data_IF_735664463673
#
_entry.id   IF_735664463673
#
_cell.length_a   1.000
_cell.length_b   1.000
_cell.length_c   1.000
_cell.angle_alpha   90.00
_cell.angle_beta   90.00
_cell.angle_gamma   90.00
#
_symmetry.space_group_name_H-M   'P 1'
#
loop_
_entity.id
_entity.type
_entity.pdbx_description
1 polymer ?
#
# COMPACT_ATOMS: atom_id res chain seq x y z
N UNK A 1 0.74 -39.94 10.24
CA UNK A 1 1.34 -38.08 10.07
C UNK A 1 0.72 -37.59 9.09
N UNK A 2 -0.10 -37.10 9.24
CA UNK A 2 -0.91 -36.38 7.94
C UNK A 2 -0.05 -34.83 8.11
N UNK A 3 0.83 -34.94 6.58
CA UNK A 3 0.75 -33.73 5.88
C UNK A 3 -0.27 -32.94 5.74
N UNK A 4 -0.77 -32.01 6.49
CA UNK A 4 -1.73 -30.24 6.53
C UNK A 4 -0.45 -29.54 6.07
N UNK A 5 -0.95 -29.78 4.46
CA UNK A 5 -0.18 -29.00 3.47
C UNK A 5 -0.59 -27.37 3.89
N UNK A 6 0.69 -26.63 3.93
CA UNK A 6 0.52 -25.17 4.07
C UNK A 6 -0.15 -24.89 3.02
N UNK A 7 -1.36 -24.44 2.70
CA UNK A 7 -2.09 -23.52 2.27
C UNK A 7 -1.44 -22.71 1.79
N UNK A 8 -0.99 -22.53 0.15
CA UNK A 8 0.03 -21.14 -0.59
C UNK A 8 -0.83 -19.98 -0.12
N UNK A 9 -0.38 -19.19 0.08
CA UNK A 9 -0.63 -18.03 -0.37
C UNK A 9 -1.01 -17.43 -1.39
N UNK A 10 -2.12 -16.67 -1.56
CA UNK A 10 -3.18 -16.09 -2.94
C UNK A 10 -2.61 -14.91 -2.92
N UNK A 11 -2.42 -14.26 -3.76
CA UNK A 11 -2.41 -12.74 -4.18
C UNK A 11 -3.77 -12.61 -4.81
N UNK A 12 -4.52 -11.57 -4.72
CA UNK A 12 -5.58 -11.23 -5.34
C UNK A 12 -6.20 -9.63 -4.97
N UNK A 13 -7.17 -9.31 -6.09
CA UNK A 13 -7.25 -7.77 -6.30
C UNK A 13 -9.02 -7.79 -4.34
N UNK A 14 -8.42 -6.73 -4.37
CA UNK A 14 -9.01 -6.80 -2.73
C UNK A 14 -10.86 -6.79 -3.41
N UNK A 15 -12.08 -7.07 -2.78
CA UNK A 15 -13.09 -6.94 -2.40
C UNK A 15 -13.82 -5.95 -1.60
N UNK A 16 -15.17 -5.58 -1.70
CA UNK A 16 -15.46 -4.64 -1.01
C UNK A 16 -15.72 -5.57 0.69
N UNK A 17 -16.11 -6.85 0.87
CA UNK A 17 -15.73 -7.90 1.66
C UNK A 17 -14.66 -7.69 2.74
N UNK A 18 -13.45 -7.16 2.01
CA UNK A 18 -12.37 -6.88 2.63
C UNK A 18 -11.95 -5.82 3.34
N UNK A 19 -12.67 -5.07 3.31
CA UNK A 19 -12.57 -3.58 3.91
C UNK A 19 -12.63 -3.90 5.14
N UNK A 20 -13.24 -4.38 6.23
CA UNK A 20 -12.87 -4.97 7.71
C UNK A 20 -11.19 -5.42 7.48
N UNK A 21 -10.99 -6.15 6.81
CA UNK A 21 -9.12 -6.79 7.24
C UNK A 21 -8.37 -5.76 6.85
N UNK A 22 -8.54 -4.95 5.35
CA UNK A 22 -7.83 -3.81 5.47
C UNK A 22 -7.69 -2.90 5.82
N UNK A 23 -8.63 -2.58 6.53
CA UNK A 23 -8.42 -1.35 8.39
C UNK A 23 -7.79 -2.17 9.38
N UNK A 24 -7.96 -3.07 9.50
CA UNK A 24 -7.20 -4.19 10.40
C UNK A 24 -5.63 -4.21 10.54
N UNK A 25 -5.43 -4.37 9.02
CA UNK A 25 -3.86 -4.46 8.49
C UNK A 25 -3.51 -2.93 8.40
N UNK A 26 -4.25 -1.44 8.46
CA UNK A 26 -3.76 -0.45 8.11
C UNK A 26 -3.74 -0.33 9.93
N UNK A 27 -4.46 -0.51 10.96
CA UNK A 27 -4.30 -0.32 12.12
C UNK A 27 -2.66 -1.14 12.66
N UNK A 28 -2.96 -2.43 12.02
CA UNK A 28 -1.56 -2.89 12.73
C UNK A 28 0.09 -2.46 11.82
N UNK A 29 0.11 -2.07 10.95
CA UNK A 29 0.97 -1.06 10.23
C UNK A 29 1.20 -0.09 10.99
N UNK A 30 0.39 0.70 11.35
CA UNK A 30 0.54 1.97 12.19
C UNK A 30 1.25 1.78 13.15
N UNK A 31 0.39 0.87 13.93
CA UNK A 31 1.51 -0.27 15.27
C UNK A 31 2.32 -0.04 15.00
N UNK A 32 2.89 -1.00 14.30
CA UNK A 32 4.39 -1.12 13.96
C UNK A 32 5.48 0.01 13.38
N UNK A 33 4.47 0.98 13.32
CA UNK A 33 5.47 2.10 13.09
C UNK A 33 5.06 3.34 13.73
N UNK A 34 4.56 2.85 15.04
CA UNK A 34 4.04 3.83 16.47
C UNK A 34 3.57 4.93 16.03
N UNK A 35 2.69 4.85 14.72
CA UNK A 35 1.38 5.82 14.33
C UNK A 35 0.05 5.97 14.64
N UNK A 36 -0.43 4.85 15.64
CA UNK A 36 -1.77 4.45 15.55
C UNK A 36 -2.57 5.58 16.04
N UNK A 37 -1.97 6.46 16.32
CA UNK A 37 -2.81 7.89 16.75
C UNK A 37 -3.04 8.76 15.28
N UNK A 38 -2.25 8.19 14.08
CA UNK A 38 -2.63 9.37 13.02
C UNK A 38 -3.94 8.40 11.90
N UNK A 39 -4.07 7.02 12.53
CA UNK A 39 -4.77 6.38 11.58
C UNK A 39 -6.69 6.93 12.14
N UNK A 40 -6.87 7.92 11.36
CA UNK A 40 -8.56 8.41 11.40
C UNK A 40 -9.64 7.88 10.64
N UNK A 41 -9.30 7.07 9.46
CA UNK A 41 -10.25 6.25 8.34
C UNK A 41 -10.47 5.09 9.50
N UNK A 42 -12.26 4.86 8.64
CA UNK A 42 -12.54 3.95 9.22
C UNK A 42 -13.38 2.55 8.67
N UNK A 43 -13.71 1.44 8.50
CA UNK A 43 -14.04 0.50 7.79
C UNK A 43 -14.85 1.09 6.40
N UNK A 44 -16.27 2.12 6.70
CA UNK A 44 -16.78 2.60 5.45
C UNK A 44 -16.19 3.64 5.33
N UNK A 45 -15.03 4.10 4.87
CA UNK A 45 -14.14 5.45 4.47
C UNK A 45 -13.50 3.87 3.43
N UNK A 46 -12.85 2.71 3.30
CA UNK A 46 -12.54 1.50 2.87
C UNK A 46 -13.45 1.78 1.59
N UNK A 47 -14.81 1.02 2.00
CA UNK A 47 -15.86 0.53 1.25
C UNK A 47 -16.64 1.85 0.38
N UNK A 48 -16.41 3.35 0.87
CA UNK A 48 -16.91 4.32 0.52
C UNK A 48 -15.34 4.46 -0.93
N UNK A 49 -14.35 4.59 -0.56
CA UNK A 49 -13.25 4.81 -1.22
C UNK A 49 -12.64 4.15 -2.42
N UNK A 50 -13.09 2.87 -1.69
CA UNK A 50 -11.91 1.90 -2.55
C UNK A 50 -13.04 1.16 -3.82
N UNK A 51 -14.33 1.10 -3.25
CA UNK A 51 -15.09 0.17 -4.10
C UNK A 51 -16.10 0.58 -4.56
N UNK A 52 -16.40 2.20 -5.10
CA UNK A 52 -17.20 3.19 -5.73
C UNK A 52 -16.70 3.11 -7.36
N UNK A 53 -17.51 3.41 -8.00
CA UNK A 53 -17.69 3.85 -9.73
C UNK A 53 -16.55 4.15 -9.93
N UNK A 54 -15.89 5.13 -9.23
CA UNK A 54 -14.67 5.63 -9.60
C UNK A 54 -13.88 5.86 -8.13
N UNK A 55 -13.05 4.72 -7.70
CA UNK A 55 -12.42 4.21 -6.68
C UNK A 55 -10.85 5.19 -6.88
N UNK A 56 -10.98 5.29 -5.18
CA UNK A 56 -9.83 6.75 -5.24
C UNK A 56 -8.33 5.84 -4.81
N UNK A 57 -8.50 4.66 -4.65
CA UNK A 57 -7.30 4.01 -4.59
C UNK A 57 -8.09 2.30 -4.83
N UNK A 58 -6.18 1.34 -5.19
CA UNK A 58 -7.10 0.08 -5.29
C UNK A 58 -6.43 -0.80 -4.10
N UNK A 59 -6.11 -1.94 -4.17
CA UNK A 59 -6.27 -2.78 -2.99
C UNK A 59 -5.47 -3.88 -3.47
N UNK A 60 -4.50 -4.92 -2.99
CA UNK A 60 -4.19 -6.28 -3.08
C UNK A 60 -4.13 -7.00 -1.91
N UNK A 61 -4.80 -7.96 -1.97
CA UNK A 61 -4.74 -8.79 -0.51
C UNK A 61 -4.19 -9.86 -0.67
N UNK A 62 -3.59 -10.70 -0.16
CA UNK A 62 -2.60 -11.89 0.66
C UNK A 62 -3.65 -12.38 1.38
N UNK A 63 -3.79 -13.56 0.97
CA UNK A 63 -5.04 -14.73 1.27
C UNK A 63 -3.87 -15.49 1.78
N UNK A 64 -4.06 -16.40 2.88
CA UNK A 64 -3.43 -18.03 2.98
C UNK A 64 -4.81 -18.76 4.62
N UNK A 65 -5.36 -20.08 3.48
CA UNK A 65 -6.43 -20.73 4.43
C UNK A 65 -7.99 -19.71 4.82
N UNK A 66 -7.53 -18.51 3.97
CA UNK A 66 -9.10 -17.92 4.24
C UNK A 66 -8.81 -16.22 5.15
N UNK A 67 -7.64 -16.18 5.29
CA UNK A 67 -7.20 -15.58 6.43
C UNK A 67 -6.27 -14.16 5.63
N UNK A 68 -6.86 -13.24 5.74
CA UNK A 68 -6.04 -11.80 5.21
C UNK A 68 -4.47 -11.35 6.25
N UNK A 69 -3.66 -11.81 5.02
CA UNK A 69 -2.21 -12.24 5.46
C UNK A 69 -1.15 -10.91 5.11
N UNK A 70 -1.77 -10.35 4.22
CA UNK A 70 -0.76 -8.65 3.46
C UNK A 70 -1.27 -8.31 2.42
N UNK A 71 -1.19 -6.62 2.39
CA UNK A 71 -2.05 -5.75 2.16
C UNK A 71 -1.27 -5.19 1.52
N UNK A 72 -1.54 -4.56 -0.22
CA UNK A 72 -0.90 -3.53 -1.15
C UNK A 72 -1.60 -2.85 -1.20
N UNK A 73 -1.90 -1.31 -0.57
CA UNK A 73 -3.13 0.08 -1.18
C UNK A 73 -1.85 0.35 -1.82
N UNK A 74 -2.68 0.75 -2.94
CA UNK A 74 -2.06 1.51 -3.81
C UNK A 74 -3.02 2.81 -5.24
N UNK A 75 -2.67 3.90 -5.36
CA UNK A 75 -3.38 4.44 -6.45
C UNK A 75 -2.51 4.73 -7.72
N UNK A 76 -3.31 5.05 -8.93
CA UNK A 76 -2.34 5.54 -10.13
C UNK A 76 -1.74 7.19 -10.16
N UNK A 77 -0.71 6.99 -10.87
CA UNK A 77 -0.45 8.44 -11.08
C UNK A 77 -0.22 8.89 -11.99
N UNK A 78 -0.24 9.91 -12.90
CA UNK A 78 0.51 10.21 -13.86
C UNK A 78 1.81 11.14 -13.73
N UNK A 79 3.19 11.14 -14.83
CA UNK A 79 4.24 11.87 -14.90
C UNK A 79 4.29 12.30 -16.55
N UNK A 80 3.87 13.86 -16.09
CA UNK A 80 3.74 14.72 -16.79
C UNK A 80 5.32 15.07 -17.34
N UNK A 81 6.29 15.03 -17.23
CA UNK A 81 7.32 14.62 -17.35
C UNK A 81 7.63 13.36 -18.12
N UNK A 82 7.52 12.54 -17.78
CA UNK A 82 7.23 10.85 -18.32
C UNK A 82 6.74 10.86 -19.80
N UNK A 83 5.51 11.29 -19.78
CA UNK A 83 4.25 11.60 -20.01
C UNK A 83 3.58 9.77 -20.11
N UNK A 84 3.47 9.41 -19.07
CA UNK A 84 3.18 8.30 -18.52
C UNK A 84 2.72 7.84 -17.25
N UNK A 85 1.59 6.71 -17.33
CA UNK A 85 1.14 6.19 -16.07
C UNK A 85 2.17 5.72 -14.88
N UNK A 86 2.03 5.73 -13.89
CA UNK A 86 3.16 4.87 -12.54
C UNK A 86 1.84 4.64 -11.48
N UNK A 87 2.14 4.15 -10.45
CA UNK A 87 1.87 4.23 -9.11
C UNK A 87 2.22 4.14 -8.55
N UNK A 88 1.52 4.90 -7.23
CA UNK A 88 1.64 4.84 -5.99
C UNK A 88 1.35 4.15 -5.12
N UNK A 89 2.24 3.49 -4.06
CA UNK A 89 1.65 2.59 -3.51
C UNK A 89 2.27 3.37 -1.86
N UNK A 90 0.66 3.38 -1.28
CA UNK A 90 0.22 4.09 -0.50
C UNK A 90 0.71 2.95 0.73
N UNK A 91 -0.03 1.99 1.50
CA UNK A 91 0.77 0.82 2.39
C UNK A 91 0.95 -0.41 1.83
N UNK A 92 1.95 -0.79 3.10
CA UNK A 92 2.43 -2.60 2.05
C UNK A 92 2.83 -3.40 3.96
N UNK A 93 1.78 -3.89 3.99
CA UNK A 93 1.07 -4.52 5.03
C UNK A 93 1.97 -6.28 5.10
N UNK A 94 2.27 -6.76 6.14
CA UNK A 94 2.93 -8.27 5.92
C UNK A 94 2.86 -8.88 7.65
N UNK A 95 1.62 -9.85 7.72
CA UNK A 95 1.63 -10.15 8.71
C UNK A 95 2.96 -10.33 9.39
N UNK A 96 3.09 -10.58 10.80
CA UNK A 96 3.89 -11.37 11.47
C UNK A 96 4.26 -12.88 11.26
N UNK A 97 3.34 -13.46 10.97
CA UNK A 97 3.36 -15.13 10.23
C UNK A 97 4.17 -15.12 9.46
N UNK A 98 3.86 -14.20 8.49
CA UNK A 98 4.28 -14.12 6.86
C UNK A 98 5.84 -13.14 6.70
N UNK A 99 6.02 -12.37 7.34
CA UNK A 99 7.56 -11.34 7.51
C UNK A 99 8.56 -12.97 7.14
N UNK A 100 9.68 -12.43 6.09
CA UNK A 100 10.48 -12.75 5.86
C UNK A 100 10.20 -13.79 5.04
N UNK A 101 9.10 -13.96 4.22
CA UNK A 101 8.96 -15.53 3.43
C UNK A 101 8.61 -14.95 2.08
N UNK A 102 8.77 -13.01 1.91
CA UNK A 102 8.99 -12.92 0.43
C UNK A 102 7.45 -12.63 -0.34
N UNK A 103 6.70 -12.19 1.12
CA UNK A 103 5.27 -11.53 0.52
C UNK A 103 4.84 -10.36 0.28
N UNK A 104 6.40 -9.99 1.04
CA UNK A 104 6.44 -8.25 0.61
C UNK A 104 6.34 -7.72 -0.97
N UNK A 105 7.67 -8.85 -1.28
CA UNK A 105 8.45 -8.86 -2.30
C UNK A 105 7.22 -8.83 -3.65
N UNK A 106 6.61 -10.06 -3.00
CA UNK A 106 5.42 -10.54 -4.48
C UNK A 106 4.13 -9.28 -4.42
N UNK A 107 3.67 -8.88 -3.05
CA UNK A 107 2.64 -7.95 -3.18
C UNK A 107 3.49 -6.53 -4.33
N UNK A 108 4.65 -6.27 -3.90
CA UNK A 108 4.84 -5.07 -4.43
C UNK A 108 4.99 -5.42 -6.51
N UNK A 109 5.32 -6.82 -6.42
CA UNK A 109 5.86 -7.52 -8.08
C UNK A 109 4.27 -7.27 -8.37
N UNK A 110 3.23 -7.73 -7.98
CA UNK A 110 2.37 -8.24 -8.57
C UNK A 110 1.48 -6.64 -8.43
N UNK A 111 1.60 -5.96 -7.78
CA UNK A 111 0.96 -4.65 -7.92
C UNK A 111 1.87 -3.94 -9.61
N UNK A 112 3.34 -3.96 -9.73
CA UNK A 112 3.64 -3.79 -10.73
C UNK A 112 2.94 -3.93 -12.25
N UNK A 113 2.97 -5.58 -12.07
CA UNK A 113 2.69 -6.50 -12.83
C UNK A 113 1.67 -5.71 -13.37
N UNK A 114 0.19 -5.72 -12.56
CA UNK A 114 -1.11 -4.97 -12.78
C UNK A 114 -1.47 -3.65 -13.01
N UNK A 115 -0.08 -2.78 -12.46
CA UNK A 115 -0.31 -1.79 -13.20
C UNK A 115 0.15 -1.18 -14.47
N UNK A 116 1.63 -2.16 -14.73
CA UNK A 116 2.05 -2.55 -16.31
C UNK A 116 0.97 -2.85 -17.07
N UNK A 117 -0.16 -3.97 -16.91
CA UNK A 117 -1.16 -4.26 -17.96
C UNK A 117 -1.89 -3.14 -18.29
N UNK A 118 -1.96 -1.85 -17.35
CA UNK A 118 -2.39 -0.47 -17.69
C UNK A 118 -1.36 0.50 -18.32
N UNK A 119 -0.77 0.29 -18.52
CA UNK A 119 0.45 1.28 -19.24
C UNK A 119 1.38 1.81 -18.18
N UNK A 120 1.64 1.60 -16.98
CA UNK A 120 2.23 1.79 -15.91
C UNK A 120 3.93 1.52 -16.19
N UNK A 121 4.44 2.59 -15.98
CA UNK A 121 6.21 2.47 -16.32
C UNK A 121 6.84 2.54 -14.68
N UNK A 122 6.54 3.11 -13.95
CA UNK A 122 6.99 3.45 -12.75
C UNK A 122 6.36 3.35 -11.48
N UNK A 123 6.75 2.77 -10.73
CA UNK A 123 5.99 2.74 -9.05
C UNK A 123 6.90 3.84 -8.02
N UNK A 124 6.26 4.58 -7.62
CA UNK A 124 7.06 5.27 -6.10
C UNK A 124 6.15 4.86 -4.81
N UNK A 125 6.97 5.07 -3.70
CA UNK A 125 6.38 5.15 -2.51
C UNK A 125 6.77 6.06 -1.41
N UNK A 126 6.29 6.32 -0.47
CA UNK A 126 7.19 7.50 0.62
C UNK A 126 8.06 6.16 2.33
N UNK A 127 8.58 6.53 2.98
CA UNK A 127 9.07 5.33 3.61
C UNK A 127 9.53 6.76 4.97
N UNK A 128 8.94 6.72 6.06
CA UNK A 128 9.58 7.28 6.94
C UNK A 128 11.56 7.51 6.81
N UNK A 129 12.01 8.66 7.27
CA UNK A 129 13.37 8.53 7.19
C UNK A 129 14.24 7.94 8.09
N UNK A 130 12.97 7.46 8.96
CA UNK A 130 13.56 6.51 9.95
C UNK A 130 13.29 4.89 10.15
N UNK A 131 12.57 4.47 9.11
CA UNK A 131 12.59 3.58 9.37
C UNK A 131 13.64 2.48 8.27
N UNK A 132 14.62 2.44 9.09
CA UNK A 132 15.64 1.60 8.12
C UNK A 132 15.52 0.76 7.43
N UNK A 133 14.64 -0.39 8.57
CA UNK A 133 14.07 -1.54 8.07
C UNK A 133 13.44 -1.71 6.36
N UNK A 134 12.79 -0.74 6.41
CA UNK A 134 11.79 -0.66 4.91
C UNK A 134 12.63 -0.18 3.76
N UNK A 135 13.84 0.80 4.45
CA UNK A 135 14.64 1.78 3.59
C UNK A 135 15.34 0.17 2.83
N UNK A 136 16.02 -1.10 3.41
CA UNK A 136 16.80 -1.98 3.26
C UNK A 136 15.95 -2.98 2.63
N UNK A 137 14.71 -2.91 2.73
CA UNK A 137 13.44 -3.60 2.21
C UNK A 137 13.32 -3.35 0.85
N UNK A 138 13.04 -2.35 0.26
CA UNK A 138 12.70 -1.74 -1.23
C UNK A 138 14.05 -1.55 -1.63
N UNK A 139 15.19 -1.06 -1.13
CA UNK A 139 16.35 -1.17 -2.12
C UNK A 139 16.76 -2.72 -2.39
N UNK A 140 16.52 -3.46 -1.17
CA UNK A 140 16.28 -4.50 -2.09
C UNK A 140 15.80 -5.59 -2.71
N UNK A 141 14.60 -5.27 -3.14
CA UNK A 141 14.02 -5.55 -3.76
C UNK A 141 14.14 -4.46 -5.79
N UNK A 142 14.97 -3.69 -5.25
CA UNK A 142 15.26 -2.51 -6.91
C UNK A 142 15.11 -1.87 -6.73
N UNK A 143 14.13 -0.85 -5.68
CA UNK A 143 13.88 0.06 -5.77
C UNK A 143 15.02 1.22 -5.28
N UNK A 144 14.76 2.53 -6.04
CA UNK A 144 16.20 3.28 -5.64
C UNK A 144 15.94 4.54 -4.74
N UNK A 145 16.15 5.12 -3.92
CA UNK A 145 16.10 6.07 -3.25
C UNK A 145 16.12 7.56 -3.62
N UNK A 146 15.47 8.03 -3.55
CA UNK A 146 15.41 9.71 -4.83
C UNK A 146 15.61 10.79 -3.68
N UNK A 147 16.81 10.42 -3.27
CA UNK A 147 17.73 11.60 -2.53
C UNK A 147 17.28 13.29 -2.49
N UNK A 148 17.04 13.16 -3.79
CA UNK A 148 17.36 15.11 -4.07
C UNK A 148 15.42 15.34 -4.50
N UNK A 149 14.45 14.58 -3.72
CA UNK A 149 13.05 14.57 -3.98
C UNK A 149 12.87 15.17 -2.44
N UNK A 150 11.99 15.93 -2.04
CA UNK A 150 11.12 16.55 -0.73
C UNK A 150 9.91 16.42 -1.01
N UNK A 151 8.94 16.03 0.38
CA UNK A 151 7.81 15.84 0.22
C UNK A 151 7.30 17.06 1.07
N UNK A 152 6.40 17.80 0.32
CA UNK A 152 5.55 18.87 1.17
C UNK A 152 4.75 18.67 1.25
N UNK A 153 3.86 18.86 2.65
CA UNK A 153 2.65 18.39 2.77
C UNK A 153 1.73 19.62 3.52
N UNK A 154 0.39 19.99 3.25
CA UNK A 154 -0.36 20.46 4.14
C UNK A 154 -2.05 19.74 4.14
N UNK A 155 -2.02 19.66 6.09
CA UNK A 155 -3.33 18.75 6.06
C UNK A 155 -4.21 19.82 6.65
N UNK A 156 -5.51 19.45 6.88
CA UNK A 156 -6.63 19.81 7.57
C UNK A 156 -6.34 21.70 7.58
N UNK A 157 -6.31 22.09 8.81
CA UNK A 157 -5.81 23.63 8.53
C UNK A 157 -4.88 24.51 7.81
N UNK A 158 -3.46 23.53 7.91
CA UNK A 158 -3.00 24.01 6.82
C UNK A 158 -3.18 23.83 5.25
N UNK A 159 -4.16 22.84 4.65
CA UNK A 159 -5.14 22.68 3.45
C UNK A 159 -6.39 23.49 3.27
N UNK A 160 -6.56 24.34 4.40
CA UNK A 160 -7.51 25.23 4.57
C UNK A 160 -7.52 26.79 3.90
N UNK A 161 -6.16 26.87 4.53
CA UNK A 161 -5.17 27.75 4.47
C UNK A 161 -5.12 28.00 3.04
N UNK A 162 -4.41 27.31 2.44
CA UNK A 162 -4.06 27.17 0.65
C UNK A 162 -4.88 27.74 -0.11
N UNK A 163 -6.70 26.92 0.13
CA UNK A 163 -7.62 27.41 -0.30
C UNK A 163 -8.00 28.67 -0.36
N UNK A 164 -7.70 29.54 0.71
CA UNK A 164 -7.62 30.88 0.95
C UNK A 164 -6.65 32.41 0.01
N UNK A 165 -5.78 31.11 -0.33
CA UNK A 165 -4.41 31.94 -0.96
C UNK A 165 -4.99 32.49 -2.46
N UNK A 166 -4.77 33.84 -2.67
CA UNK A 166 -4.95 34.47 -3.92
C UNK A 166 -4.22 34.81 -4.56
#
# INVERSE_FOLDING_TARGET
MTEQGRAGVTIRPATIADAEAMHAMVLALARDVGASDRVLCSVDDFRRFGFSAAPAFHALVAEQAGEAVGLCLYFYSYSSWKGRMGVYVQDLYVSDSQRGTGLGRRLIAETARRAGERGAVYLRLSVDRSNEAAKMFYSGIGLELAEQECIFKAVYEGFEALKRLQ
#
